data_IF_392956341171
#
_entry.id   IF_392956341171
#
_cell.length_a   1.000
_cell.length_b   1.000
_cell.length_c   1.000
_cell.angle_alpha   90.00
_cell.angle_beta   90.00
_cell.angle_gamma   90.00
#
_symmetry.space_group_name_H-M   'P 1'
#
loop_
_entity.id
_entity.type
_entity.pdbx_description
1 polymer ?
#
# COMPACT_ATOMS: atom_id res chain seq x y z
N UNK A 1 -12.01 -7.77 -7.53
CA UNK A 1 -10.93 -7.66 -6.85
C UNK A 1 -11.94 -6.59 -6.00
N UNK A 2 -11.82 -7.15 -4.83
CA UNK A 2 -13.19 -6.37 -3.44
C UNK A 2 -11.29 -5.52 -2.70
N UNK A 3 -11.66 -4.22 -2.76
CA UNK A 3 -10.34 -3.35 -2.36
C UNK A 3 -11.40 -2.38 -1.44
N UNK A 4 -10.79 -2.91 0.29
CA UNK A 4 -11.67 -2.12 1.44
C UNK A 4 -11.28 -0.57 1.44
N UNK A 5 -11.24 0.32 0.53
CA UNK A 5 -10.98 1.70 0.84
C UNK A 5 -10.94 2.19 2.40
N UNK A 6 -12.19 1.90 3.04
CA UNK A 6 -12.50 2.35 4.00
C UNK A 6 -11.39 2.32 5.33
N UNK A 7 -10.27 1.15 5.31
CA UNK A 7 -9.59 1.07 6.42
C UNK A 7 -8.73 2.40 6.70
N UNK A 8 -8.27 3.47 5.81
CA UNK A 8 -7.60 3.87 5.70
C UNK A 8 -7.93 5.61 4.94
N UNK A 9 -9.84 5.89 5.41
CA UNK A 9 -10.32 7.07 5.74
C UNK A 9 -11.02 6.77 4.02
N UNK A 10 -12.43 6.55 4.75
CA UNK A 10 -13.24 6.71 3.76
C UNK A 10 -13.46 8.39 3.19
N UNK A 11 -13.53 9.14 2.03
CA UNK A 11 -13.49 10.12 1.78
C UNK A 11 -14.70 10.47 1.55
N UNK A 12 -14.87 11.86 2.54
CA UNK A 12 -16.53 12.23 2.73
C UNK A 12 -17.17 13.08 1.72
N UNK A 13 -18.13 12.40 0.63
CA UNK A 13 -18.57 13.15 -0.01
C UNK A 13 -19.17 15.34 0.18
N UNK A 14 -18.39 15.81 -0.92
CA UNK A 14 -18.80 17.13 -0.65
C UNK A 14 -17.77 17.60 0.38
N UNK A 15 -16.95 17.01 0.96
CA UNK A 15 -15.97 17.93 1.49
C UNK A 15 -14.40 17.27 1.25
N UNK A 16 -13.02 17.92 1.10
CA UNK A 16 -11.50 17.08 1.34
C UNK A 16 -11.23 16.53 2.75
N UNK A 17 -12.16 15.96 3.05
CA UNK A 17 -11.89 15.63 4.43
C UNK A 17 -11.99 13.83 4.45
N UNK A 18 -10.99 13.20 5.08
CA UNK A 18 -11.10 11.91 5.03
C UNK A 18 -11.52 11.44 6.62
N UNK A 19 -12.18 10.39 6.62
CA UNK A 19 -12.31 9.85 7.91
C UNK A 19 -11.04 9.24 8.27
N UNK A 20 -10.74 9.37 10.01
CA UNK A 20 -9.48 8.58 10.35
C UNK A 20 -9.63 7.41 10.25
N UNK A 21 -7.73 6.60 9.62
CA UNK A 21 -7.55 5.56 9.37
C UNK A 21 -8.51 4.30 10.37
N UNK A 22 -8.92 3.32 10.06
CA UNK A 22 -9.35 2.50 11.05
C UNK A 22 -8.43 1.24 11.92
N UNK A 23 -7.36 1.31 11.06
CA UNK A 23 -5.62 0.40 11.29
C UNK A 23 -4.89 0.92 10.55
N UNK A 24 -3.56 0.95 11.11
CA UNK A 24 -2.17 0.61 10.68
C UNK A 24 -2.54 0.03 9.62
N UNK A 25 -1.77 0.12 8.35
CA UNK A 25 -1.23 -0.94 7.08
C UNK A 25 -0.89 -1.77 7.66
N UNK A 26 -0.81 -3.07 7.31
CA UNK A 26 0.27 -4.04 7.83
C UNK A 26 0.58 -4.69 6.45
N UNK A 27 1.86 -5.14 7.12
CA UNK A 27 2.85 -6.08 5.09
C UNK A 27 1.23 -7.06 4.50
N UNK A 28 1.23 -7.14 3.50
CA UNK A 28 0.72 -8.01 2.74
C UNK A 28 -1.02 -7.33 2.13
N UNK A 29 -1.15 -6.01 3.24
CA UNK A 29 -2.18 -5.56 2.80
C UNK A 29 -2.32 -5.07 1.17
N UNK A 30 -3.49 -5.19 0.65
CA UNK A 30 -3.64 -4.01 -0.58
C UNK A 30 -4.11 -2.75 0.01
N UNK A 31 -3.52 -2.21 -0.94
CA UNK A 31 -3.60 -0.57 -0.69
C UNK A 31 -3.88 0.49 -1.38
N UNK A 32 -4.86 1.28 -1.08
CA UNK A 32 -5.53 2.45 -2.20
C UNK A 32 -4.76 3.44 -1.91
N UNK A 33 -4.18 4.52 -2.24
CA UNK A 33 -3.66 5.81 -2.22
C UNK A 33 -3.91 6.84 -3.12
N UNK A 34 -3.89 8.37 -3.12
CA UNK A 34 -3.81 8.68 -4.11
C UNK A 34 -2.06 9.01 -4.85
N UNK A 35 -1.89 8.75 -5.55
CA UNK A 35 -0.29 8.94 -6.30
C UNK A 35 0.15 10.41 -6.07
N UNK A 36 1.25 10.67 -5.27
CA UNK A 36 2.04 11.42 -4.79
C UNK A 36 2.19 13.01 -5.82
N UNK A 37 2.40 12.68 -6.61
CA UNK A 37 2.46 13.60 -7.92
C UNK A 37 1.26 13.85 -9.12
N UNK A 38 0.41 12.96 -8.53
CA UNK A 38 -0.90 13.40 -9.25
C UNK A 38 -2.02 13.01 -8.65
N UNK A 39 -2.89 13.67 -7.67
CA UNK A 39 -3.75 13.41 -6.74
C UNK A 39 -4.88 12.58 -7.56
N UNK A 40 -5.39 13.65 -8.57
CA UNK A 40 -6.03 12.54 -9.56
C UNK A 40 -6.22 11.12 -9.64
N UNK A 41 -4.83 10.75 -9.36
CA UNK A 41 -5.23 9.08 -9.40
C UNK A 41 -5.01 8.27 -8.55
N UNK A 42 -5.90 7.16 -8.49
CA UNK A 42 -5.79 6.79 -7.08
C UNK A 42 -4.90 5.08 -8.01
N UNK A 43 -4.25 5.16 -7.01
CA UNK A 43 -3.11 4.09 -7.19
C UNK A 43 -3.32 2.86 -5.94
N UNK A 44 -3.74 1.17 -6.56
CA UNK A 44 -3.65 0.30 -5.74
C UNK A 44 -2.69 -0.57 -6.34
N UNK A 45 -1.84 -0.91 -4.73
CA UNK A 45 -0.60 -1.18 -4.59
C UNK A 45 -0.47 -2.52 -3.69
N UNK A 46 0.37 -3.51 -3.22
CA UNK A 46 0.70 -3.75 -2.26
C UNK A 46 1.35 -2.98 -0.78
N UNK A 47 1.23 -3.07 0.24
CA UNK A 47 2.06 -2.95 1.16
C UNK A 47 2.79 -3.86 1.41
N UNK A 48 4.31 -4.03 1.44
CA UNK A 48 5.21 -4.93 1.53
C UNK A 48 6.25 -4.84 2.93
N UNK A 49 5.97 -3.38 3.50
CA UNK A 49 6.86 -3.21 4.56
C UNK A 49 6.66 -2.04 5.33
N UNK A 50 6.45 -2.30 6.84
CA UNK A 50 5.92 -1.53 7.71
C UNK A 50 6.32 -0.28 8.13
N UNK A 51 6.45 0.75 8.63
CA UNK A 51 7.61 1.33 9.41
C UNK A 51 8.35 0.33 10.58
N UNK A 52 9.97 1.27 10.53
CA UNK A 52 10.72 0.56 11.23
C UNK A 52 11.51 -0.60 10.12
N UNK A 53 11.30 -1.07 9.03
CA UNK A 53 11.32 -2.26 8.42
C UNK A 53 12.37 -1.57 7.29
N UNK A 54 13.43 -2.19 7.17
CA UNK A 54 14.33 -1.71 5.84
C UNK A 54 13.87 -2.84 4.56
N UNK A 55 13.83 -2.19 3.91
CA UNK A 55 13.47 -2.64 2.13
C UNK A 55 14.80 -2.45 1.50
N UNK A 56 14.92 -3.32 0.52
CA UNK A 56 16.61 -3.58 -0.58
C UNK A 56 15.92 -4.15 -2.06
N UNK A 57 15.87 -3.70 -2.75
CA UNK A 57 16.05 -4.45 -4.08
C UNK A 57 17.18 -4.29 -4.44
N UNK A 58 17.62 -6.25 -4.89
CA UNK A 58 18.80 -6.17 -5.35
C UNK A 58 18.21 -7.45 -6.58
N UNK A 59 18.99 -7.22 -7.77
CA UNK A 59 19.00 -7.86 -8.80
C UNK A 59 17.33 -8.41 -9.18
N UNK A 60 16.66 -8.02 -9.16
CA UNK A 60 14.67 -7.61 -9.27
C UNK A 60 14.15 -8.45 -7.71
N UNK A 61 15.12 -8.80 -7.57
CA UNK A 61 14.41 -9.61 -5.97
C UNK A 61 13.62 -8.49 -5.04
N UNK A 62 12.76 -8.68 -4.20
CA UNK A 62 13.22 -7.97 -2.90
C UNK A 62 13.12 -8.18 -1.43
N UNK A 63 14.07 -7.63 -0.90
CA UNK A 63 14.46 -8.23 0.40
C UNK A 63 13.53 -7.25 1.54
N UNK A 64 12.90 -7.54 2.23
CA UNK A 64 12.72 -6.83 3.66
C UNK A 64 13.07 -7.46 4.95
N UNK A 65 13.78 -6.60 5.57
CA UNK A 65 14.85 -6.96 7.09
C UNK A 65 15.91 -8.01 6.48
N UNK A 66 16.37 -7.86 5.53
CA UNK A 66 17.35 -8.65 4.68
C UNK A 66 16.77 -10.08 4.57
N UNK A 67 15.36 -10.62 4.62
CA UNK A 67 14.84 -11.51 4.02
C UNK A 67 14.34 -11.75 2.40
N UNK A 68 14.44 -12.44 1.78
CA UNK A 68 13.92 -12.22 0.10
C UNK A 68 12.53 -12.40 0.25
N UNK A 69 11.26 -12.04 -0.35
CA UNK A 69 10.19 -11.84 -0.56
C UNK A 69 10.06 -12.45 -2.02
N UNK A 70 9.44 -13.62 -2.16
CA UNK A 70 9.10 -14.11 -3.28
C UNK A 70 7.92 -13.30 -4.34
N UNK A 71 8.02 -13.32 -5.63
CA UNK A 71 7.19 -12.51 -6.41
C UNK A 71 5.44 -13.48 -6.08
N UNK A 72 5.02 -12.87 -5.90
CA UNK A 72 3.16 -13.61 -6.39
C UNK A 72 3.35 -14.62 -7.32
N UNK A 73 2.35 -15.24 -7.80
CA UNK A 73 2.37 -16.38 -8.35
C UNK A 73 2.20 -15.59 -10.00
N UNK A 74 1.67 -14.96 -9.95
CA UNK A 74 1.39 -14.39 -11.05
C UNK A 74 2.53 -12.91 -11.24
N UNK A 75 3.38 -12.61 -10.95
CA UNK A 75 4.60 -11.16 -10.49
C UNK A 75 5.42 -11.60 -12.10
N UNK A 76 4.84 -10.00 -12.68
CA UNK A 76 5.94 -10.12 -13.86
C UNK A 76 7.08 -9.49 -13.37
#
# INVERSE_FOLDING_TARGET
>A
LLVNKFIYGAHVPFTDWRLPAVREPEAGDIIVFQYPRNPEDDYIKRCVAVEGQRIEVRNKILYVDGKPQPLPPNGK
#
